data_IF_395075336168
#
_entry.id   IF_395075336168
#
_cell.length_a   1.000
_cell.length_b   1.000
_cell.length_c   1.000
_cell.angle_alpha   90.00
_cell.angle_beta   90.00
_cell.angle_gamma   90.00
#
_symmetry.space_group_name_H-M   'P 1'
#
loop_
_entity.id
_entity.type
_entity.pdbx_description
1 polymer ?
#
# COMPACT_ATOMS: atom_id res chain seq x y z
N UNK A 1 35.38 14.31 11.01
CA UNK A 1 34.96 15.28 9.87
C UNK A 1 34.57 14.08 8.54
N UNK A 2 33.44 13.61 8.50
CA UNK A 2 33.45 12.81 7.27
C UNK A 2 33.46 13.17 5.59
N UNK A 3 33.97 14.02 5.40
CA UNK A 3 33.51 14.95 4.05
C UNK A 3 32.36 13.71 3.27
N UNK A 4 31.15 13.49 2.68
CA UNK A 4 30.40 13.07 1.93
C UNK A 4 30.91 12.73 0.22
N UNK A 5 31.36 11.70 0.13
CA UNK A 5 32.15 11.96 -1.16
C UNK A 5 31.28 11.32 -1.94
N UNK A 6 29.90 11.19 -1.92
CA UNK A 6 28.09 10.81 -3.03
C UNK A 6 28.34 12.20 -3.26
N UNK A 7 28.42 13.68 -2.55
CA UNK A 7 27.89 14.92 -2.82
C UNK A 7 29.32 15.50 -3.46
N UNK A 8 30.23 15.14 -3.22
CA UNK A 8 31.20 15.37 -4.13
C UNK A 8 31.16 14.99 -5.74
N UNK A 9 31.27 13.94 -6.04
CA UNK A 9 30.98 13.13 -7.36
C UNK A 9 29.56 14.05 -8.04
N UNK A 10 28.24 13.71 -7.18
CA UNK A 10 27.42 14.92 -7.69
C UNK A 10 27.67 16.41 -8.41
N UNK A 11 28.64 16.93 -7.33
CA UNK A 11 28.88 18.46 -7.93
C UNK A 11 29.79 18.04 -8.87
N UNK A 12 31.25 17.80 -9.15
CA UNK A 12 31.95 17.34 -9.86
C UNK A 12 31.34 17.17 -11.29
N UNK A 13 30.37 15.86 -11.50
CA UNK A 13 29.09 15.74 -12.69
C UNK A 13 28.81 17.07 -13.06
N UNK A 14 28.35 17.87 -11.98
CA UNK A 14 27.28 18.78 -12.18
C UNK A 14 28.38 19.95 -13.06
N UNK A 15 29.36 20.17 -12.47
CA UNK A 15 30.52 21.29 -12.99
C UNK A 15 30.63 20.88 -14.55
N UNK A 16 31.14 19.49 -15.00
CA UNK A 16 31.49 18.64 -15.88
C UNK A 16 30.84 19.31 -16.89
N UNK A 17 29.48 18.76 -16.61
CA UNK A 17 28.44 18.92 -17.37
C UNK A 17 28.36 20.67 -18.13
N UNK A 18 28.15 21.56 -16.83
CA UNK A 18 28.10 22.69 -17.70
C UNK A 18 29.35 23.29 -18.09
N UNK A 19 30.51 23.19 -17.81
CA UNK A 19 31.95 23.39 -18.61
C UNK A 19 31.80 23.01 -19.87
N UNK A 20 31.30 21.79 -19.95
CA UNK A 20 31.06 21.19 -21.86
C UNK A 20 30.18 22.02 -22.49
N UNK A 21 29.01 22.64 -21.68
CA UNK A 21 28.02 23.30 -22.34
C UNK A 21 28.18 24.47 -22.28
N UNK A 22 28.99 25.56 -21.41
CA UNK A 22 29.83 26.25 -22.04
C UNK A 22 30.57 26.38 -22.99
N UNK A 23 31.74 25.46 -23.26
CA UNK A 23 32.72 25.40 -24.29
C UNK A 23 31.57 25.00 -26.03
N UNK A 24 30.49 24.30 -25.69
CA UNK A 24 29.39 24.10 -26.86
C UNK A 24 29.01 25.33 -27.18
N UNK A 25 28.70 26.30 -26.08
CA UNK A 25 28.14 27.64 -27.27
C UNK A 25 29.37 28.16 -27.17
N UNK A 26 29.85 28.41 -26.84
CA UNK A 26 31.54 29.31 -27.62
C UNK A 26 32.17 28.72 -29.30
N UNK A 27 31.62 27.35 -29.23
CA UNK A 27 32.15 26.90 -30.59
C UNK A 27 31.01 26.80 -31.44
N UNK A 28 29.76 27.55 -31.19
CA UNK A 28 28.84 27.66 -32.49
C UNK A 28 28.26 28.70 -32.39
N UNK A 29 28.82 30.03 -31.38
CA UNK A 29 28.91 31.26 -31.56
C UNK A 29 29.71 32.25 -31.56
N UNK A 30 30.86 32.50 -32.41
CA UNK A 30 31.81 32.84 -32.93
C UNK A 30 32.22 34.18 -32.51
N UNK A 31 30.62 34.92 -32.61
CA UNK A 31 30.86 36.54 -32.53
C UNK A 31 30.89 36.93 -30.98
N UNK A 32 30.47 35.24 -29.98
CA UNK A 32 30.00 35.78 -28.71
C UNK A 32 31.85 35.87 -28.08
N UNK A 33 33.18 34.81 -28.80
CA UNK A 33 34.63 35.03 -28.42
C UNK A 33 35.11 36.55 -28.42
N UNK A 34 34.39 37.17 -29.41
CA UNK A 34 34.65 38.74 -29.40
C UNK A 34 34.48 39.50 -27.90
N UNK A 35 33.69 39.12 -27.52
CA UNK A 35 33.18 39.71 -26.19
C UNK A 35 33.10 38.87 -24.73
N UNK A 36 34.56 38.96 -24.34
CA UNK A 36 34.28 37.66 -23.15
C UNK A 36 33.50 37.90 -21.87
N UNK A 37 33.37 39.19 -21.75
CA UNK A 37 32.14 40.00 -20.66
C UNK A 37 30.49 39.42 -20.92
N UNK A 38 30.41 39.08 -22.45
CA UNK A 38 29.16 38.46 -22.62
C UNK A 38 29.39 36.89 -22.02
N UNK A 39 30.11 36.05 -22.87
CA UNK A 39 30.43 34.86 -22.34
C UNK A 39 30.31 34.50 -21.28
N UNK A 40 31.38 35.20 -20.10
CA UNK A 40 30.62 34.92 -18.53
C UNK A 40 29.86 35.45 -17.96
N UNK A 41 29.14 36.05 -18.71
CA UNK A 41 28.07 36.51 -17.77
C UNK A 41 26.64 35.65 -18.48
N UNK A 42 27.02 34.77 -19.63
CA UNK A 42 25.89 33.58 -20.25
C UNK A 42 26.38 32.45 -19.33
N UNK A 43 27.40 32.08 -19.45
CA UNK A 43 28.09 31.20 -18.29
C UNK A 43 27.73 31.43 -16.97
N UNK A 44 27.47 32.37 -15.88
CA UNK A 44 27.18 32.55 -15.21
C UNK A 44 25.61 32.52 -14.92
N UNK A 45 24.88 33.22 -15.67
CA UNK A 45 23.74 32.66 -15.74
C UNK A 45 23.04 31.42 -15.91
N UNK A 46 23.86 30.44 -17.12
CA UNK A 46 23.51 29.10 -17.23
C UNK A 46 24.41 28.34 -15.86
N UNK A 47 24.88 29.09 -15.03
CA UNK A 47 25.86 28.49 -13.53
C UNK A 47 24.24 28.87 -12.41
N UNK A 48 23.63 29.60 -12.60
CA UNK A 48 22.50 30.11 -11.81
C UNK A 48 21.12 29.59 -12.46
N UNK A 49 20.99 29.35 -13.35
CA UNK A 49 19.53 28.66 -13.89
C UNK A 49 19.07 26.92 -12.55
N UNK A 50 19.97 26.62 -11.85
CA UNK A 50 19.77 25.23 -11.12
C UNK A 50 19.86 26.04 -9.76
N UNK A 51 19.80 27.12 -9.78
CA UNK A 51 19.97 27.81 -8.25
C UNK A 51 18.25 28.53 -8.25
N UNK A 52 17.73 28.69 -9.32
CA UNK A 52 16.43 28.93 -9.20
C UNK A 52 15.31 28.22 -9.27
N UNK A 53 15.62 26.56 -9.59
CA UNK A 53 14.60 25.58 -9.56
C UNK A 53 14.39 24.88 -8.23
N UNK A 54 14.50 25.97 -7.72
CA UNK A 54 14.29 25.05 -6.03
C UNK A 54 12.88 25.82 -5.92
N UNK A 55 12.02 24.79 -5.56
CA UNK A 55 10.25 25.36 -5.28
C UNK A 55 10.47 25.78 -3.99
N UNK A 56 9.32 27.02 -3.98
CA UNK A 56 9.48 28.16 -3.16
C UNK A 56 9.94 27.20 -1.65
N UNK A 57 10.26 28.03 -0.60
CA UNK A 57 10.51 27.60 0.61
C UNK A 57 9.29 27.96 1.37
N UNK A 58 8.45 26.99 1.89
CA UNK A 58 7.21 27.12 2.27
C UNK A 58 7.37 27.80 4.29
N UNK A 59 7.59 28.90 4.19
CA UNK A 59 7.56 29.52 5.31
C UNK A 59 7.29 29.10 6.72
N UNK A 60 7.40 29.32 7.69
CA UNK A 60 6.96 28.97 9.29
C UNK A 60 6.06 29.88 9.40
N UNK A 61 4.70 29.57 9.49
CA UNK A 61 3.61 29.95 9.78
C UNK A 61 2.14 30.39 8.78
N UNK A 62 2.91 29.14 8.05
CA UNK A 62 2.16 28.85 6.89
C UNK A 62 0.88 27.62 6.98
N UNK A 63 0.03 28.18 6.08
CA UNK A 63 -1.45 27.07 6.47
C UNK A 63 -1.91 26.67 5.57
N UNK A 64 -2.50 25.58 5.24
CA UNK A 64 -3.53 24.77 4.24
C UNK A 64 -4.48 24.92 4.71
N UNK A 65 -5.86 25.11 4.04
CA UNK A 65 -7.12 24.96 4.56
C UNK A 65 -8.27 24.16 3.66
N UNK A 66 -8.90 23.26 3.93
CA UNK A 66 -9.94 22.51 2.91
C UNK A 66 -10.70 23.71 2.42
N UNK A 67 -11.16 23.51 1.01
CA UNK A 67 -12.37 24.20 0.24
C UNK A 67 -11.58 25.28 -0.42
N UNK A 68 -10.20 25.43 -0.55
CA UNK A 68 -9.18 26.87 -0.96
C UNK A 68 -8.32 26.13 -2.28
N UNK A 69 -8.24 27.05 -2.86
CA UNK A 69 -6.96 26.50 -4.36
C UNK A 69 -5.70 26.54 -3.73
N UNK A 70 -5.51 26.57 -2.60
CA UNK A 70 -4.15 27.40 -2.03
C UNK A 70 -3.46 25.56 -1.88
N UNK A 71 -2.38 25.29 -2.36
CA UNK A 71 -1.42 24.20 -2.44
C UNK A 71 0.05 24.58 -2.19
N UNK A 72 1.24 24.03 -1.60
CA UNK A 72 2.03 23.97 -1.58
C UNK A 72 2.75 23.04 -2.78
N UNK A 73 3.19 23.32 -3.57
CA UNK A 73 4.11 22.52 -4.64
C UNK A 73 5.20 22.69 -4.86
N UNK A 74 5.65 21.25 -5.87
CA UNK A 74 7.23 21.25 -5.98
C UNK A 74 7.23 22.28 -7.10
N UNK A 75 8.82 22.83 -7.78
CA UNK A 75 9.34 23.53 -8.82
C UNK A 75 8.46 23.31 -9.72
N UNK A 76 8.13 22.00 -10.52
CA UNK A 76 7.53 22.30 -11.82
C UNK A 76 6.04 21.75 -11.98
N UNK A 77 5.67 22.15 -10.38
CA UNK A 77 4.16 21.96 -10.14
C UNK A 77 4.48 19.87 -10.66
N UNK A 78 4.54 19.09 -10.34
CA UNK A 78 4.64 17.81 -10.43
C UNK A 78 4.40 17.11 -9.23
N UNK A 79 4.33 17.43 -8.21
CA UNK A 79 3.45 17.15 -6.83
C UNK A 79 3.23 18.40 -6.04
N UNK A 80 1.94 18.42 -5.26
CA UNK A 80 1.39 19.59 -4.80
C UNK A 80 0.87 18.74 -3.04
N UNK A 81 0.85 19.54 -2.42
CA UNK A 81 0.26 19.69 -1.23
C UNK A 81 -1.04 20.18 -1.27
N UNK A 82 -2.23 19.70 -1.08
CA UNK A 82 -3.29 20.64 -0.80
C UNK A 82 -4.45 19.84 0.14
N UNK A 83 -5.44 20.19 0.28
CA UNK A 83 -6.65 19.45 0.87
C UNK A 83 -7.66 18.79 -0.58
N UNK A 84 -7.54 17.62 -0.46
CA UNK A 84 -8.69 16.79 -1.21
C UNK A 84 -9.76 16.16 -0.63
N UNK A 85 -11.39 16.19 -1.36
CA UNK A 85 -12.37 15.50 -0.99
C UNK A 85 -11.93 13.70 -0.24
N UNK A 86 -11.75 13.57 1.01
CA UNK A 86 -12.16 11.92 1.57
C UNK A 86 -12.86 10.79 0.36
N UNK A 87 -11.94 10.14 -0.09
CA UNK A 87 -12.96 9.29 -0.74
C UNK A 87 -14.25 8.22 0.09
N UNK A 88 -14.02 8.35 1.35
CA UNK A 88 -14.95 7.55 2.58
C UNK A 88 -16.12 8.19 2.81
N UNK A 89 -15.89 10.51 2.53
CA UNK A 89 -16.97 11.32 3.23
C UNK A 89 -16.61 12.29 2.23
N UNK A 90 -17.88 12.51 1.30
CA UNK A 90 -17.51 14.25 0.24
C UNK A 90 -16.99 15.34 1.12
N UNK A 91 -17.96 15.53 2.29
CA UNK A 91 -18.35 16.55 3.74
C UNK A 91 -16.48 16.72 4.07
N UNK A 92 -15.68 15.44 4.42
CA UNK A 92 -14.62 15.62 5.08
C UNK A 92 -13.41 16.10 3.80
N UNK A 93 -11.93 16.39 4.21
CA UNK A 93 -10.70 16.40 3.53
C UNK A 93 -9.43 15.79 4.29
N UNK A 94 -8.44 15.50 3.58
CA UNK A 94 -7.38 14.69 3.76
C UNK A 94 -6.45 15.97 3.06
N UNK A 95 -5.44 16.00 3.77
CA UNK A 95 -4.18 16.86 3.69
C UNK A 95 -3.54 15.67 2.63
N UNK A 96 -3.05 15.74 1.58
CA UNK A 96 -2.37 14.49 0.55
C UNK A 96 -1.62 15.46 -0.40
N UNK A 97 -0.27 14.59 -0.41
CA UNK A 97 0.41 15.35 -1.87
C UNK A 97 -0.25 13.78 -3.17
N UNK A 98 -0.33 15.05 -3.91
CA UNK A 98 -0.86 14.58 -5.06
C UNK A 98 0.26 15.11 -6.42
N UNK A 99 0.69 13.42 -7.50
CA UNK A 99 1.22 13.81 -8.64
C UNK A 99 0.05 14.86 -9.50
N UNK A 100 0.88 15.01 -10.26
CA UNK A 100 -0.01 16.14 -11.43
C UNK A 100 -0.77 15.20 -12.28
N UNK A 101 -2.11 15.92 -11.88
CA UNK A 101 -3.38 14.74 -12.60
C UNK A 101 -4.39 14.75 -11.21
N UNK A 102 -3.65 14.59 -9.48
CA UNK A 102 -4.62 14.65 -8.78
C UNK A 102 -4.48 13.22 -8.02
N UNK A 103 -3.35 12.00 -8.57
CA UNK A 103 -3.24 10.48 -8.02
C UNK A 103 -2.32 11.28 -6.31
N UNK A 104 -2.98 10.77 -5.73
CA UNK A 104 -2.64 11.10 -4.18
C UNK A 104 -1.34 9.73 -4.04
N UNK A 105 -0.27 10.58 -3.09
CA UNK A 105 0.88 9.65 -2.76
C UNK A 105 1.22 9.43 -1.63
N UNK A 106 1.10 10.20 -1.09
CA UNK A 106 0.97 10.29 0.40
C UNK A 106 0.23 11.15 1.44
N UNK A 107 -0.63 11.09 2.64
CA UNK A 107 -1.45 11.78 3.49
C UNK A 107 -0.86 11.98 4.67
N UNK A 108 -0.83 13.25 5.48
CA UNK A 108 -0.89 13.57 6.68
C UNK A 108 -2.14 12.67 7.72
N UNK A 109 -1.43 11.98 8.84
CA UNK A 109 -1.87 11.49 9.96
C UNK A 109 -2.52 10.34 8.98
N UNK A 110 -1.90 9.86 8.03
CA UNK A 110 -2.20 8.17 7.29
C UNK A 110 -3.70 8.10 6.55
N UNK A 111 -4.38 9.60 6.29
CA UNK A 111 -5.35 9.45 5.61
C UNK A 111 -6.17 9.96 6.56
N UNK A 112 -6.05 10.75 8.04
CA UNK A 112 -6.96 11.39 8.96
C UNK A 112 -7.58 12.70 8.00
N UNK A 113 -8.92 12.41 8.00
CA UNK A 113 -9.91 13.24 7.76
C UNK A 113 -10.27 14.35 8.24
N UNK A 114 -10.75 15.69 7.76
CA UNK A 114 -10.74 16.40 8.75
C UNK A 114 -12.16 17.81 8.11
N UNK A 115 -12.82 17.87 9.20
CA UNK A 115 -14.07 18.58 8.26
C UNK A 115 -13.31 20.40 7.60
N UNK A 116 -14.58 21.05 7.35
CA UNK A 116 -14.02 22.08 6.06
C UNK A 116 -13.42 23.19 7.19
N UNK A 117 -13.70 22.97 8.46
CA UNK A 117 -12.29 23.87 9.34
C UNK A 117 -10.77 23.56 9.58
N UNK A 118 -10.96 22.20 9.55
CA UNK A 118 -9.47 22.01 9.43
C UNK A 118 -8.38 22.61 8.84
N UNK A 119 -7.05 22.31 9.42
CA UNK A 119 -6.38 23.00 8.51
C UNK A 119 -4.75 22.31 8.62
N UNK A 120 -3.27 22.08 7.92
CA UNK A 120 -2.29 21.72 7.84
C UNK A 120 -2.08 22.82 8.45
N UNK A 121 -1.05 23.31 8.91
CA UNK A 121 0.08 24.53 9.89
C UNK A 121 1.46 24.01 10.02
N UNK A 122 2.72 24.60 9.19
CA UNK A 122 3.95 24.61 9.78
C UNK A 122 3.95 26.21 10.32
N UNK A 123 3.87 25.26 11.98
CA UNK A 123 3.61 26.86 13.33
C UNK A 123 5.20 27.70 13.01
N UNK A 124 5.09 28.27 13.76
CA UNK A 124 6.04 29.32 14.11
C UNK A 124 7.30 28.10 15.04
N UNK A 125 7.34 27.46 15.50
CA UNK A 125 8.10 26.66 16.28
C UNK A 125 8.96 25.52 15.66
N UNK A 126 8.23 25.13 14.47
CA UNK A 126 8.76 24.19 13.03
C UNK A 126 8.66 22.90 13.12
N UNK A 127 7.22 22.98 13.95
CA UNK A 127 6.19 21.25 13.88
C UNK A 127 5.00 21.82 12.69
N UNK A 128 4.67 20.93 11.81
CA UNK A 128 4.26 20.35 10.68
C UNK A 128 2.96 19.43 11.41
N UNK A 129 1.68 20.46 11.61
CA UNK A 129 0.19 19.35 12.31
C UNK A 129 -0.86 19.64 11.92
N UNK A 130 -1.45 19.04 11.53
CA UNK A 130 -3.16 18.65 10.71
C UNK A 130 -4.12 18.72 11.79
N UNK A 131 -4.52 19.64 11.95
CA UNK A 131 -5.78 19.92 12.79
C UNK A 131 -7.46 19.70 12.86
N UNK A 132 -8.29 19.60 13.05
CA UNK A 132 -9.88 19.48 12.87
C UNK A 132 -10.22 20.89 13.41
N UNK A 133 -12.01 20.98 12.89
CA UNK A 133 -12.10 22.36 12.73
C UNK A 133 -12.46 23.20 14.37
N UNK A 134 -12.06 22.09 15.18
CA UNK A 134 -12.27 22.63 16.90
C UNK A 134 -10.95 23.04 16.96
N UNK A 135 -9.87 22.69 16.12
CA UNK A 135 -8.22 22.92 16.41
C UNK A 135 -7.66 22.07 17.17
N UNK A 136 -8.43 20.60 17.58
CA UNK A 136 -7.66 19.65 18.04
C UNK A 136 -6.65 19.13 17.11
N UNK A 137 -5.23 18.80 17.64
CA UNK A 137 -3.82 18.31 16.83
C UNK A 137 -4.41 16.61 16.35
N UNK A 138 -4.41 16.23 15.33
CA UNK A 138 -5.02 15.25 14.91
C UNK A 138 -3.55 13.95 14.33
N UNK A 139 -2.27 14.91 13.67
CA UNK A 139 -1.19 14.62 13.64
C UNK A 139 -0.08 15.81 13.67
N UNK A 140 0.99 15.08 14.14
CA UNK A 140 2.16 15.83 14.10
C UNK A 140 3.16 15.21 13.87
N UNK A 141 4.34 16.04 13.19
CA UNK A 141 5.60 16.11 12.90
C UNK A 141 6.54 15.55 13.63
N UNK A 142 6.43 16.25 14.50
CA UNK A 142 7.34 16.50 16.04
C UNK A 142 8.46 16.70 15.86
N UNK A 143 8.58 17.79 15.15
CA UNK A 143 9.81 18.94 14.88
C UNK A 143 9.57 20.08 15.30
N UNK A 144 8.42 20.24 15.93
CA UNK A 144 8.59 21.68 16.99
C UNK A 144 10.13 21.89 17.60
N UNK A 145 10.82 22.75 17.75
CA UNK A 145 12.03 22.60 18.40
C UNK A 145 13.18 22.75 18.03
N UNK A 146 13.15 21.42 16.72
CA UNK A 146 14.47 21.04 16.51
C UNK A 146 15.13 21.97 15.44
N UNK A 147 14.86 23.38 15.07
CA UNK A 147 15.57 24.34 14.37
C UNK A 147 14.66 24.18 12.62
N UNK A 148 13.56 23.53 12.78
CA UNK A 148 13.07 23.63 11.24
C UNK A 148 13.04 25.21 10.92
N UNK A 149 13.63 25.40 9.94
CA UNK A 149 13.15 27.11 9.43
C UNK A 149 12.24 27.27 7.70
N UNK A 150 12.14 26.18 7.43
CA UNK A 150 10.87 26.11 6.11
C UNK A 150 10.36 24.38 6.25
N UNK A 151 9.60 23.79 5.29
CA UNK A 151 9.22 23.22 4.23
C UNK A 151 9.51 23.66 3.07
N UNK A 152 9.68 22.43 2.02
CA UNK A 152 9.59 22.16 0.87
C UNK A 152 9.04 20.52 0.34
N UNK A 153 8.03 20.89 -1.02
CA UNK A 153 8.07 19.57 -1.66
C UNK A 153 8.89 19.21 -2.85
N UNK A 154 9.35 18.35 -2.85
CA UNK A 154 9.86 18.48 -3.90
C UNK A 154 9.84 17.55 -5.31
N UNK A 155 10.44 17.56 -6.16
CA UNK A 155 10.08 17.31 -7.55
C UNK A 155 10.21 15.78 -7.82
N UNK A 156 10.46 14.67 -6.48
CA UNK A 156 10.70 12.88 -5.85
C UNK A 156 9.38 13.07 -5.45
N UNK A 157 8.26 14.39 -5.06
CA UNK A 157 7.28 13.96 -4.19
C UNK A 157 7.19 13.75 -2.71
N UNK A 158 8.66 14.23 -2.28
CA UNK A 158 8.64 14.02 -1.05
C UNK A 158 9.08 15.34 -0.38
N UNK A 159 8.44 15.52 0.91
CA UNK A 159 7.66 16.98 1.61
C UNK A 159 8.90 17.46 2.54
N UNK A 160 9.71 17.82 2.44
CA UNK A 160 11.05 18.10 3.74
C UNK A 160 10.69 19.04 4.61
N UNK A 161 10.58 19.00 5.89
CA UNK A 161 11.21 20.04 7.08
C UNK A 161 12.42 20.13 6.77
N UNK A 162 13.01 21.25 7.03
CA UNK A 162 14.84 21.50 6.50
C UNK A 162 14.82 22.63 7.57
N UNK A 163 16.12 22.76 8.29
CA UNK A 163 16.96 23.78 8.79
C UNK A 163 17.62 24.19 7.25
N UNK A 164 18.77 25.62 7.86
CA UNK A 164 19.69 25.85 7.10
C UNK A 164 20.92 25.22 6.21
N UNK A 165 21.12 23.65 7.25
CA UNK A 165 22.16 23.05 7.02
C UNK A 165 21.70 21.24 6.53
N UNK A 166 20.14 21.19 7.28
CA UNK A 166 19.88 19.70 7.25
C UNK A 166 18.49 19.21 6.83
N UNK A 167 18.09 18.37 6.20
CA UNK A 167 16.26 17.58 6.41
C UNK A 167 16.62 17.51 7.81
N UNK A 168 15.19 17.58 8.36
CA UNK A 168 15.57 17.26 9.86
C UNK A 168 13.87 15.82 10.08
N UNK A 169 13.08 16.19 9.09
CA UNK A 169 11.81 15.15 8.99
C UNK A 169 11.61 15.11 7.24
N UNK A 170 11.30 14.35 7.20
CA UNK A 170 10.62 13.97 5.67
C UNK A 170 9.57 12.79 5.37
N UNK A 171 9.00 13.00 4.43
CA UNK A 171 7.50 12.36 4.12
C UNK A 171 8.01 10.67 3.76
N UNK A 172 9.37 10.45 3.17
CA UNK A 172 9.94 9.31 2.18
C UNK A 172 10.02 8.63 3.40
N UNK A 173 10.44 8.70 4.70
CA UNK A 173 10.76 8.15 6.05
C UNK A 173 9.98 7.82 6.52
N UNK A 174 8.18 8.72 6.70
CA UNK A 174 7.30 8.15 6.90
C UNK A 174 6.16 8.12 6.41
N UNK A 175 6.09 6.70 5.12
CA UNK A 175 4.75 6.38 4.24
C UNK A 175 3.91 6.12 4.74
N UNK A 176 2.90 6.02 3.76
CA UNK A 176 1.59 5.70 4.57
C UNK A 176 0.50 4.47 3.87
N UNK A 177 0.20 4.96 2.65
CA UNK A 177 -0.52 3.54 1.81
C UNK A 177 0.71 3.38 0.87
N UNK A 178 1.48 4.08 -0.03
CA UNK A 178 1.77 4.20 -1.49
C UNK A 178 3.83 4.39 -0.76
N UNK A 179 4.50 3.88 -1.95
CA UNK A 179 5.79 4.30 -2.19
C UNK A 179 6.01 4.79 -3.23
N UNK A 180 6.74 5.59 -3.77
CA UNK A 180 6.89 6.08 -5.25
C UNK A 180 7.93 6.07 -5.78
N UNK A 181 8.57 5.97 -6.97
CA UNK A 181 9.99 5.60 -7.89
C UNK A 181 10.74 6.95 -7.25
N UNK A 182 12.20 6.84 -7.06
CA UNK A 182 12.98 7.63 -5.92
C UNK A 182 12.61 7.53 -4.88
N UNK A 183 11.75 6.69 -4.37
CA UNK A 183 11.74 6.23 -2.55
C UNK A 183 12.59 5.21 -2.30
N UNK A 184 12.94 4.98 -1.41
CA UNK A 184 13.61 3.82 -0.82
C UNK A 184 13.16 3.42 0.40
N UNK A 185 12.02 2.38 0.35
CA UNK A 185 10.68 1.56 1.22
C UNK A 185 12.23 0.36 2.15
N UNK A 186 12.64 0.97 3.23
CA UNK A 186 13.40 0.23 4.08
C UNK A 186 12.87 -0.68 5.01
N UNK A 187 13.55 -1.50 5.41
CA UNK A 187 13.06 -2.95 6.42
C UNK A 187 12.67 -1.73 7.89
N UNK A 188 11.77 -2.25 8.56
CA UNK A 188 11.20 -0.90 9.46
C UNK A 188 10.05 0.24 8.72
N UNK A 189 10.50 0.24 7.94
CA UNK A 189 9.09 0.99 7.06
C UNK A 189 7.75 -0.11 7.10
N UNK A 190 6.41 0.50 7.22
CA UNK A 190 5.19 -0.15 6.97
C UNK A 190 4.43 0.97 5.84
N UNK A 191 3.51 -0.06 4.57
CA UNK A 191 2.73 0.82 4.87
C UNK A 191 1.19 0.32 5.16
N UNK A 192 0.28 1.21 5.37
CA UNK A 192 -0.69 1.10 5.97
C UNK A 192 -1.62 1.04 5.27
N UNK A 193 -3.23 0.38 5.03
CA UNK A 193 -4.41 0.35 4.91
C UNK A 193 -5.74 -0.19 5.89
N UNK A 194 -5.92 0.55 6.55
CA UNK A 194 -7.22 -0.03 7.34
C UNK A 194 -6.89 -1.44 8.20
N UNK A 195 -6.79 -2.34 8.37
CA UNK A 195 -6.36 -3.49 9.04
C UNK A 195 -4.98 -4.14 8.16
N UNK A 196 -4.73 -3.83 7.09
CA UNK A 196 -3.73 -3.96 6.56
C UNK A 196 -2.64 -3.63 6.44
N UNK A 197 -1.51 -4.27 6.63
CA UNK A 197 -0.08 -3.52 6.53
C UNK A 197 1.14 -4.58 5.31
N UNK A 198 2.03 -3.51 4.93
CA UNK A 198 3.03 -4.26 3.83
C UNK A 198 4.38 -3.76 4.47
N UNK A 199 5.19 -4.82 4.41
CA UNK A 199 6.57 -4.76 5.54
C UNK A 199 7.56 -5.61 4.61
N UNK A 200 8.96 -5.36 4.06
CA UNK A 200 9.87 -5.90 4.83
C UNK A 200 10.72 -6.94 5.69
N UNK A 201 10.70 -8.18 5.41
CA UNK A 201 11.32 -8.37 6.86
C UNK A 201 12.90 -7.80 6.64
N UNK A 202 13.11 -7.47 8.11
CA UNK A 202 14.72 -6.85 7.84
C UNK A 202 15.67 -8.09 8.06
N UNK A 203 15.74 -9.48 8.43
CA UNK A 203 16.42 -10.34 7.79
C UNK A 203 16.54 -11.43 6.86
N UNK A 204 15.12 -11.37 6.51
CA UNK A 204 14.92 -12.38 5.34
C UNK A 204 15.02 -11.89 3.85
N UNK A 205 14.63 -10.60 3.49
CA UNK A 205 13.74 -9.81 2.82
C UNK A 205 12.84 -10.06 2.05
N UNK A 206 12.05 -10.82 3.27
CA UNK A 206 10.70 -11.62 2.52
C UNK A 206 10.18 -10.22 2.79
N UNK A 207 8.80 -9.94 1.21
CA UNK A 207 8.04 -8.84 1.06
C UNK A 207 6.59 -9.63 1.91
N UNK A 208 6.37 -9.81 2.95
CA UNK A 208 4.96 -9.58 3.84
C UNK A 208 3.54 -8.95 3.72
N UNK A 209 2.45 -9.47 3.60
CA UNK A 209 1.09 -8.54 3.54
C UNK A 209 0.86 -9.53 5.24
N UNK A 210 0.23 -8.60 6.02
CA UNK A 210 -0.27 -8.72 6.71
C UNK A 210 -1.82 -8.29 6.67
N UNK A 211 -2.89 -9.01 7.98
CA UNK A 211 -4.02 -8.04 8.55
C UNK A 211 -4.04 -8.41 10.01
N UNK A 212 -4.35 -7.48 10.57
CA UNK A 212 -4.59 -7.35 12.04
C UNK A 212 -5.50 -6.76 12.66
N UNK A 213 -6.30 -7.87 13.65
CA UNK A 213 -7.57 -7.55 14.27
C UNK A 213 -6.66 -7.21 15.80
N UNK A 214 -7.96 -6.67 16.82
CA UNK A 214 -7.57 -6.60 17.85
C UNK A 214 -6.65 -8.32 18.76
N UNK A 215 -7.49 -9.10 18.06
CA UNK A 215 -6.98 -10.48 18.67
C UNK A 215 -6.05 -11.30 18.60
N UNK A 216 -5.18 -10.79 17.12
CA UNK A 216 -4.41 -11.12 15.87
C UNK A 216 -3.73 -10.54 15.08
N UNK A 217 -2.73 -11.34 14.70
CA UNK A 217 -2.17 -10.99 13.01
C UNK A 217 -1.80 -12.06 12.44
N UNK A 218 -2.40 -11.91 10.85
CA UNK A 218 -2.28 -13.04 10.04
C UNK A 218 -1.49 -12.45 8.60
N UNK A 219 -0.69 -13.55 8.47
CA UNK A 219 0.68 -12.99 7.55
C UNK A 219 -0.40 -14.34 6.01
N UNK A 220 -0.77 -13.13 5.08
CA UNK A 220 -1.44 -13.77 4.19
C UNK A 220 -0.49 -13.48 2.87
N UNK A 221 0.17 -12.90 2.63
CA UNK A 221 1.34 -13.04 1.86
C UNK A 221 2.83 -12.79 2.23
N UNK A 222 3.44 -14.08 1.56
CA UNK A 222 4.82 -13.94 2.27
C UNK A 222 5.58 -14.63 1.20
N UNK A 223 6.39 -13.50 0.63
CA UNK A 223 7.58 -13.64 -0.72
C UNK A 223 8.58 -13.50 -0.77
N UNK A 224 9.41 -14.58 -0.67
CA UNK A 224 11.01 -14.60 -0.75
C UNK A 224 11.50 -14.10 -1.60
N UNK A 225 12.91 -13.23 -1.43
CA UNK A 225 13.70 -13.48 -2.86
C UNK A 225 14.00 -14.85 -3.09
N UNK A 226 14.08 -15.03 -4.36
CA UNK A 226 14.76 -16.46 -4.85
C UNK A 226 16.13 -16.04 -5.45
N UNK A 227 16.82 -16.32 -5.15
CA UNK A 227 18.50 -16.11 -5.76
C UNK A 227 18.87 -17.34 -6.29
N UNK A 228 17.47 -18.02 -7.06
CA UNK A 228 18.25 -19.03 -7.74
C UNK A 228 18.96 -19.48 -8.74
N UNK A 229 20.20 -18.14 -9.11
CA UNK A 229 21.42 -18.57 -9.34
C UNK A 229 22.28 -18.73 -8.44
N UNK A 230 22.47 -18.45 -7.04
CA UNK A 230 23.67 -18.50 -6.20
C UNK A 230 22.99 -20.14 -5.08
N UNK A 231 21.85 -20.22 -5.00
CA UNK A 231 21.28 -21.23 -4.12
C UNK A 231 21.97 -21.02 -2.25
N UNK A 232 22.41 -19.47 -2.43
CA UNK A 232 23.13 -19.06 -0.52
C UNK A 232 22.23 -18.80 -0.32
N UNK A 233 21.38 -18.67 0.76
CA UNK A 233 20.36 -17.61 1.46
C UNK A 233 21.69 -16.98 2.05
N UNK A 234 21.70 -15.72 2.19
CA UNK A 234 22.19 -14.77 2.43
C UNK A 234 21.59 -13.92 3.80
N UNK A 235 22.13 -13.63 4.94
CA UNK A 235 21.30 -13.31 6.25
C UNK A 235 21.27 -11.63 5.56
N UNK A 236 20.75 -10.80 5.06
CA UNK A 236 20.15 -9.59 5.10
C UNK A 236 20.55 -8.41 6.15
N UNK A 237 20.78 -7.35 5.85
CA UNK A 237 21.25 -6.03 6.89
C UNK A 237 20.25 -5.19 6.74
N UNK A 238 19.77 -4.60 5.47
CA UNK A 238 18.98 -3.38 5.62
C UNK A 238 18.83 -3.67 4.45
N UNK A 239 17.29 -4.41 4.07
CA UNK A 239 16.79 -4.91 2.65
C UNK A 239 16.25 -3.17 2.44
N UNK A 240 16.45 -2.99 1.13
CA UNK A 240 15.61 -1.43 0.49
C UNK A 240 14.99 -1.99 -0.50
N UNK A 241 13.20 -2.22 -0.52
CA UNK A 241 12.52 -2.05 -1.42
C UNK A 241 12.57 -0.74 -2.26
N UNK A 242 12.93 -0.79 -3.47
CA UNK A 242 12.22 0.35 -4.53
C UNK A 242 11.92 -0.15 -6.12
N UNK A 243 11.01 0.71 -6.46
CA UNK A 243 10.20 0.84 -7.65
C UNK A 243 11.60 1.77 -8.91
N UNK A 244 11.59 1.48 -10.37
CA UNK A 244 12.68 2.15 -11.01
C UNK A 244 11.50 2.52 -11.85
N UNK A 245 12.51 3.58 -12.38
CA UNK A 245 11.08 4.28 -13.91
C UNK A 245 10.95 2.97 -14.95
N UNK A 246 11.89 2.40 -14.95
CA UNK A 246 11.11 1.02 -16.01
C UNK A 246 10.07 0.25 -15.71
N UNK A 247 10.11 0.07 -13.95
CA UNK A 247 8.59 -0.59 -13.86
C UNK A 247 9.28 -1.21 -13.41
N UNK A 248 10.47 -1.86 -12.58
CA UNK A 248 11.29 -2.94 -12.41
C UNK A 248 10.99 -2.60 -10.63
N UNK A 249 10.86 -3.93 -9.77
CA UNK A 249 10.53 -3.54 -8.19
C UNK A 249 11.65 -4.47 -7.82
N UNK A 250 12.62 -3.80 -7.28
CA UNK A 250 13.94 -4.46 -6.86
C UNK A 250 13.96 -4.41 -5.51
N UNK A 251 14.75 -5.46 -4.94
CA UNK A 251 15.18 -5.76 -3.24
C UNK A 251 16.89 -4.95 -3.64
N UNK A 252 17.77 -4.35 -3.15
CA UNK A 252 18.62 -4.51 -2.90
C UNK A 252 19.11 -4.16 -1.25
N UNK A 253 20.15 -4.59 -0.87
CA UNK A 253 21.45 -4.99 0.54
C UNK A 253 22.91 -4.96 0.09
N UNK A 254 23.34 -4.61 1.05
CA UNK A 254 24.66 -4.55 0.82
C UNK A 254 25.56 -5.62 0.82
N UNK A 255 24.78 -7.08 1.33
CA UNK A 255 25.28 -8.02 0.95
C UNK A 255 24.79 -8.99 0.06
N UNK A 256 24.21 -8.20 -0.87
CA UNK A 256 23.38 -9.04 -2.13
C UNK A 256 24.73 -8.10 -3.48
N UNK A 257 24.95 -8.86 -3.94
CA UNK A 257 25.82 -8.72 -5.06
C UNK A 257 25.62 -7.88 -6.37
N UNK A 258 24.12 -8.06 -6.54
CA UNK A 258 23.35 -7.38 -7.53
C UNK A 258 22.22 -6.92 -6.89
N UNK A 259 20.96 -5.93 -7.15
CA UNK A 259 19.42 -6.02 -7.14
C UNK A 259 18.90 -7.03 -7.27
N UNK A 260 18.13 -7.60 -6.48
CA UNK A 260 17.18 -8.62 -6.66
C UNK A 260 15.28 -8.67 -7.35
N UNK A 261 15.37 -8.44 -8.39
CA UNK A 261 13.64 -8.60 -9.28
C UNK A 261 13.00 -9.10 -8.90
N UNK A 262 12.17 -8.55 -7.86
CA UNK A 262 10.75 -8.96 -6.61
C UNK A 262 9.33 -9.07 -8.06
N UNK A 263 9.56 -8.10 -8.84
CA UNK A 263 8.48 -7.69 -9.37
C UNK A 263 8.68 -6.54 -10.86
N UNK A 264 7.64 -6.88 -11.34
CA UNK A 264 7.49 -6.10 -12.70
C UNK A 264 6.64 -5.28 -13.28
N UNK A 265 6.39 -4.70 -13.48
CA UNK A 265 4.98 -3.77 -14.39
C UNK A 265 4.68 -4.52 -15.50
N UNK A 266 3.54 -4.93 -15.85
CA UNK A 266 3.21 -5.47 -17.33
C UNK A 266 3.66 -3.99 -18.29
N UNK A 267 3.36 -2.82 -17.81
CA UNK A 267 3.97 -1.98 -18.82
C UNK A 267 5.74 -1.80 -18.66
N UNK A 268 6.56 -2.85 -18.19
CA UNK A 268 7.79 -2.78 -18.05
C UNK A 268 8.39 -2.31 -19.13
N UNK A 269 9.58 -1.75 -19.47
CA UNK A 269 10.29 -0.89 -20.28
C UNK A 269 9.65 0.55 -21.35
N UNK A 270 8.34 0.59 -20.84
CA UNK A 270 8.18 1.86 -21.52
C UNK A 270 8.35 2.75 -20.86
N UNK A 271 9.11 3.93 -21.74
CA UNK A 271 9.23 5.09 -21.53
C UNK A 271 8.53 6.47 -21.61
N UNK A 272 8.94 6.92 -20.88
CA UNK A 272 7.97 8.11 -20.52
C UNK A 272 7.31 9.48 -19.30
N UNK A 273 7.08 9.99 -19.83
CA UNK A 273 6.92 11.28 -18.46
C UNK A 273 5.11 10.29 -18.17
N UNK A 274 5.32 9.80 -16.83
CA UNK A 274 4.98 8.80 -16.07
C UNK A 274 5.66 8.99 -14.24
N UNK A 275 4.33 8.60 -13.34
CA UNK A 275 4.84 8.34 -12.33
C UNK A 275 4.53 6.61 -12.07
N UNK A 276 5.50 5.83 -11.49
CA UNK A 276 4.95 4.51 -10.87
C UNK A 276 5.17 4.55 -9.21
N UNK A 277 4.89 3.89 -8.96
CA UNK A 277 4.21 3.69 -7.53
C UNK A 277 3.77 2.03 -6.79
N UNK A 278 4.39 1.70 -5.43
CA UNK A 278 3.30 0.65 -5.04
C UNK A 278 2.59 1.45 -3.90
N UNK A 279 1.18 0.76 -3.93
CA UNK A 279 0.37 1.26 -3.05
C UNK A 279 -0.51 -0.50 -2.71
N UNK A 280 -0.27 -0.05 -1.50
CA UNK A 280 -1.22 -1.23 -0.59
C UNK A 280 -2.84 -0.45 -0.34
N UNK A 281 -3.47 -1.37 -0.93
CA UNK A 281 -5.52 -0.76 -1.21
C UNK A 281 -5.83 -0.91 -0.43
N UNK A 282 -7.18 0.06 0.16
CA UNK A 282 -8.14 -0.64 0.72
C UNK A 282 -8.93 -2.28 0.97
N UNK A 283 -8.29 -2.64 -0.12
CA UNK A 283 -8.68 -4.12 -0.27
C UNK A 283 -7.74 -5.49 0.39
N UNK A 284 -6.64 -4.60 0.97
CA UNK A 284 -5.39 -5.39 1.54
C UNK A 284 -4.87 -5.74 -0.07
N UNK A 285 -4.72 -5.40 -0.72
CA UNK A 285 -3.90 -6.11 -2.32
C UNK A 285 -2.52 -5.04 -2.31
N UNK A 286 -1.38 -5.89 -2.02
CA UNK A 286 -0.61 -4.21 -2.74
C UNK A 286 -0.20 -5.01 -4.71
N UNK A 287 0.17 -3.60 -5.01
CA UNK A 287 -0.24 -3.43 -6.45
C UNK A 287 0.61 -2.55 -6.90
N UNK A 288 1.62 -2.34 -7.67
CA UNK A 288 2.25 -1.81 -8.98
C UNK A 288 1.28 -0.83 -9.07
N UNK A 289 1.26 0.82 -9.55
CA UNK A 289 0.65 1.46 -10.93
C UNK A 289 1.26 2.18 -11.11
N UNK A 290 0.83 2.54 -12.59
CA UNK A 290 1.51 3.64 -13.16
C UNK A 290 0.50 4.63 -13.92
N UNK A 291 1.38 5.90 -13.89
CA UNK A 291 -0.06 7.26 -14.39
C UNK A 291 0.74 8.05 -14.65
N UNK A 292 -0.06 8.20 -16.03
CA UNK A 292 0.89 9.86 -16.99
C UNK A 292 0.57 11.00 -16.21
N UNK A 293 1.60 11.80 -16.64
CA UNK A 293 1.59 13.40 -16.14
C UNK A 293 -0.03 13.58 -16.55
N UNK A 294 -0.55 14.35 -15.64
CA UNK A 294 -1.89 15.18 -15.95
C UNK A 294 -3.34 13.96 -15.98
N UNK A 295 -2.80 12.77 -15.75
CA UNK A 295 -3.86 11.85 -15.75
C UNK A 295 -4.66 12.00 -13.96
N UNK A 296 -5.91 11.91 -13.76
CA UNK A 296 -6.29 11.51 -12.70
C UNK A 296 -6.61 9.92 -12.53
N UNK A 297 -5.80 9.20 -13.36
CA UNK A 297 -6.53 7.86 -13.09
C UNK A 297 -5.00 7.21 -13.35
N UNK A 298 -4.63 6.03 -12.33
CA UNK A 298 -3.84 5.41 -12.31
C UNK A 298 -4.03 3.90 -12.88
N UNK A 299 -3.11 3.08 -13.63
CA UNK A 299 -3.74 1.32 -14.20
C UNK A 299 -2.90 1.01 -13.49
N UNK A 300 -3.58 -0.38 -12.88
CA UNK A 300 -2.87 -1.38 -11.96
C UNK A 300 -1.89 -2.41 -12.91
N UNK A 301 -0.43 -2.58 -12.55
CA UNK A 301 0.42 -3.09 -13.50
C UNK A 301 0.85 -4.52 -12.94
N UNK A 302 0.83 -4.16 -11.71
CA UNK A 302 0.88 -5.96 -11.44
C UNK A 302 0.24 -6.04 -9.80
N UNK A 303 -0.38 -7.07 -9.51
CA UNK A 303 -0.67 -6.92 -7.50
C UNK A 303 -0.44 -8.11 -7.28
N UNK A 304 0.42 -8.24 -6.04
CA UNK A 304 0.79 -9.34 -4.93
C UNK A 304 0.04 -10.41 -5.00
N UNK A 305 -0.88 -10.36 -4.46
CA UNK A 305 -2.17 -11.59 -4.69
C UNK A 305 -2.87 -11.43 -5.63
N UNK A 306 -2.69 -12.73 -7.07
CA UNK A 306 -3.42 -12.60 -8.17
C UNK A 306 -4.93 -12.57 -7.96
N UNK A 307 -5.44 -13.60 -6.84
CA UNK A 307 -6.60 -13.63 -7.08
C UNK A 307 -6.98 -13.05 -5.79
N UNK A 308 -8.28 -11.72 -5.59
CA UNK A 308 -8.53 -10.91 -4.73
C UNK A 308 -9.10 -11.19 -3.28
N UNK A 309 -9.94 -12.75 -3.87
CA UNK A 309 -10.60 -13.93 -2.88
C UNK A 309 -9.57 -14.23 -1.50
N UNK A 310 -7.84 -14.60 -2.09
CA UNK A 310 -7.32 -14.80 -1.37
C UNK A 310 -6.57 -14.03 -0.52
N UNK A 311 -7.14 -12.72 -0.29
CA UNK A 311 -6.80 -11.35 0.68
C UNK A 311 -7.22 -12.21 1.87
N UNK A 312 -6.59 -12.19 3.12
CA UNK A 312 -7.50 -12.59 4.13
C UNK A 312 -8.20 -11.48 4.67
N UNK A 313 -9.87 -11.61 5.18
CA UNK A 313 -10.02 -10.44 5.37
C UNK A 313 -11.07 -10.17 4.48
N UNK A 314 -10.95 -9.96 2.86
CA UNK A 314 -11.23 -9.42 1.80
C UNK A 314 -12.82 -9.18 1.84
N UNK A 315 -13.58 -9.95 2.76
CA UNK A 315 -14.96 -9.98 2.84
C UNK A 315 -15.60 -10.34 4.15
N UNK A 316 -14.80 -9.68 5.23
CA UNK A 316 -15.06 -9.51 6.93
C UNK A 316 -15.08 -10.73 7.24
N UNK A 317 -15.65 -11.20 8.26
CA UNK A 317 -16.24 -12.15 9.25
C UNK A 317 -17.20 -12.80 9.35
N UNK A 318 -17.41 -14.38 8.70
CA UNK A 318 -18.14 -15.25 8.21
C UNK A 318 -18.34 -14.87 6.47
N UNK A 319 -17.97 -14.05 6.15
CA UNK A 319 -17.95 -14.25 4.54
C UNK A 319 -17.68 -14.69 3.77
N UNK A 320 -18.44 -14.77 2.81
CA UNK A 320 -18.10 -15.57 1.39
C UNK A 320 -17.53 -14.77 0.07
N UNK A 321 -16.11 -14.91 -0.40
CA UNK A 321 -15.56 -14.52 -1.66
C UNK A 321 -15.70 -15.05 -2.52
N UNK A 322 -16.50 -15.13 -4.01
CA UNK A 322 -16.62 -15.40 -4.91
C UNK A 322 -16.29 -14.95 -6.11
N UNK A 323 -16.19 -14.98 -7.53
CA UNK A 323 -16.85 -14.42 -8.55
C UNK A 323 -17.89 -15.25 -9.44
N UNK A 324 -18.96 -14.08 -9.62
CA UNK A 324 -19.94 -14.17 -10.65
C UNK A 324 -19.70 -14.77 -11.54
N UNK A 325 -20.85 -14.85 -12.55
CA UNK A 325 -20.82 -15.99 -13.37
C UNK A 325 -19.94 -15.30 -15.02
N UNK A 326 -19.27 -14.03 -14.91
CA UNK A 326 -19.15 -12.92 -16.19
C UNK A 326 -18.54 -12.24 -15.27
N UNK A 327 -18.39 -11.46 -14.26
CA UNK A 327 -17.44 -10.79 -13.39
C UNK A 327 -16.06 -11.32 -13.44
N UNK A 328 -15.03 -9.43 -13.82
CA UNK A 328 -13.56 -9.33 -13.47
C UNK A 328 -13.51 -9.31 -11.99
N UNK A 329 -14.41 -8.82 -11.10
CA UNK A 329 -14.28 -8.16 -9.61
C UNK A 329 -15.12 -9.51 -8.83
N UNK A 330 -14.76 -9.43 -8.04
CA UNK A 330 -14.80 -10.21 -6.38
C UNK A 330 -16.29 -9.89 -6.19
N UNK A 331 -16.78 -10.60 -5.54
CA UNK A 331 -18.03 -10.14 -4.76
C UNK A 331 -18.19 -10.95 -3.70
N UNK A 332 -18.42 -10.23 -2.56
CA UNK A 332 -19.43 -10.69 -1.37
C UNK A 332 -20.28 -11.19 -0.46
N UNK A 333 -21.00 -12.18 -0.07
CA UNK A 333 -22.11 -12.81 0.34
C UNK A 333 -21.93 -13.62 1.73
N UNK A 334 -22.85 -14.16 1.90
CA UNK A 334 -23.28 -14.81 3.39
C UNK A 334 -22.61 -16.54 2.54
N UNK A 335 -22.60 -17.26 3.46
CA UNK A 335 -22.29 -18.71 3.54
C UNK A 335 -23.96 -19.81 2.97
N UNK A 336 -24.69 -18.87 3.73
CA UNK A 336 -25.80 -19.42 3.54
C UNK A 336 -27.12 -18.40 3.50
N UNK A 337 -28.60 -19.02 3.53
CA UNK A 337 -29.68 -17.87 4.34
C UNK A 337 -29.91 -17.50 5.44
N UNK A 338 -28.74 -18.37 6.12
CA UNK A 338 -28.94 -18.95 8.17
C UNK A 338 -28.20 -17.37 8.42
N UNK A 339 -27.71 -16.96 7.50
CA UNK A 339 -26.75 -15.67 7.90
C UNK A 339 -27.44 -14.52 7.26
N UNK A 340 -27.11 -12.99 7.12
CA UNK A 340 -27.30 -12.22 6.60
C UNK A 340 -26.30 -10.78 6.79
N UNK A 341 -25.98 -9.90 5.72
CA UNK A 341 -24.77 -8.66 5.65
C UNK A 341 -25.07 -8.20 6.82
N UNK A 342 -23.62 -8.05 7.69
CA UNK A 342 -23.41 -6.59 8.87
C UNK A 342 -24.32 -5.47 8.11
N UNK A 343 -23.79 -5.42 6.89
CA UNK A 343 -23.97 -3.77 6.56
C UNK A 343 -24.32 -4.19 4.96
N UNK A 344 -25.61 -4.08 4.45
CA UNK A 344 -25.99 -4.27 3.15
C UNK A 344 -25.57 -3.64 1.70
N UNK A 345 -24.83 -2.58 2.51
CA UNK A 345 -24.58 -1.31 1.66
C UNK A 345 -23.04 -1.44 1.42
N UNK A 346 -22.69 -2.44 2.27
CA UNK A 346 -21.01 -2.81 2.47
C UNK A 346 -20.73 -4.43 2.68
N UNK A 347 -21.04 -5.43 1.54
CA UNK A 347 -20.92 -6.68 2.24
C UNK A 347 -19.76 -7.13 2.49
N UNK A 348 -18.61 -6.21 2.26
CA UNK A 348 -17.29 -6.68 2.65
C UNK A 348 -17.12 -6.45 4.29
N UNK A 349 -17.97 -5.50 4.96
CA UNK A 349 -18.05 -5.83 6.40
C UNK A 349 -18.43 -7.51 7.13
N UNK A 350 -18.42 -8.15 6.29
CA UNK A 350 -18.76 -9.32 6.42
C UNK A 350 -20.76 -9.77 6.69
N UNK A 351 -20.51 -10.53 7.51
CA UNK A 351 -22.24 -11.50 8.11
C UNK A 351 -22.12 -11.76 9.42
N UNK A 352 -23.44 -11.86 9.91
CA UNK A 352 -24.04 -11.85 11.30
C UNK A 352 -24.89 -13.41 11.10
N UNK A 353 -24.69 -13.92 12.27
CA UNK A 353 -25.69 -15.38 12.54
C UNK A 353 -27.57 -14.94 12.33
N UNK A 354 -28.34 -14.76 11.56
CA UNK A 354 -30.24 -14.24 12.48
C UNK A 354 -30.05 -15.44 13.28
N UNK A 355 -29.79 -16.66 13.82
CA UNK A 355 -29.62 -17.09 15.48
C UNK A 355 -28.34 -17.55 15.57
N UNK A 356 -27.70 -17.22 16.70
CA UNK A 356 -26.55 -17.65 17.56
C UNK A 356 -26.93 -19.34 17.96
N UNK A 357 -25.51 -19.98 17.64
CA UNK A 357 -25.56 -20.85 18.26
C UNK A 357 -26.08 -21.47 19.90
N UNK A 358 -25.50 -20.73 20.65
CA UNK A 358 -25.83 -20.54 22.11
C UNK A 358 -27.70 -20.72 22.40
N UNK A 359 -28.04 -19.99 21.27
CA UNK A 359 -29.86 -20.17 21.23
C UNK A 359 -29.82 -21.60 20.69
N UNK A 360 -29.35 -22.26 20.10
CA UNK A 360 -29.90 -23.62 19.93
C UNK A 360 -28.92 -24.91 19.85
N UNK A 361 -28.17 -24.87 21.26
CA UNK A 361 -27.63 -26.07 22.01
C UNK A 361 -27.56 -27.52 21.36
N UNK A 362 -28.30 -27.78 21.39
CA UNK A 362 -29.01 -29.25 20.83
C UNK A 362 -29.69 -29.55 19.62
N UNK A 363 -29.99 -28.45 18.76
CA UNK A 363 -29.73 -28.34 17.11
C UNK A 363 -29.39 -27.77 16.33
N UNK A 364 -27.90 -28.07 16.14
CA UNK A 364 -27.08 -27.00 15.81
C UNK A 364 -26.72 -28.62 14.68
N UNK A 365 -26.28 -27.79 13.48
CA UNK A 365 -26.07 -29.17 12.16
C UNK A 365 -24.79 -28.27 11.36
N UNK A 366 -24.63 -29.20 10.36
CA UNK A 366 -23.35 -28.12 9.41
C UNK A 366 -23.54 -28.33 8.30
N UNK A 367 -23.81 -27.28 7.87
CA UNK A 367 -24.24 -26.79 6.09
C UNK A 367 -22.63 -26.95 5.79
N UNK A 368 -23.14 -28.03 4.48
CA UNK A 368 -21.86 -28.08 3.49
C UNK A 368 -21.54 -26.81 2.74
N UNK A 369 -20.73 -26.78 2.07
CA UNK A 369 -20.28 -25.88 1.09
C UNK A 369 -18.86 -26.61 0.00
N UNK A 370 -19.27 -27.23 -0.95
CA UNK A 370 -19.09 -27.38 -1.96
C UNK A 370 -17.65 -26.43 -2.64
N UNK A 371 -16.38 -26.54 -3.47
CA UNK A 371 -15.44 -26.12 -3.80
C UNK A 371 -15.47 -24.20 -2.90
N UNK A 372 -15.20 -24.90 -1.03
CA UNK A 372 -15.09 -23.77 -0.42
C UNK A 372 -14.34 -24.09 0.36
N UNK A 373 -13.35 -22.75 0.53
CA UNK A 373 -12.24 -23.23 1.63
C UNK A 373 -12.14 -21.47 2.42
N UNK A 374 -11.63 -21.72 3.79
CA UNK A 374 -11.76 -20.96 4.73
C UNK A 374 -10.63 -20.70 4.51
N UNK A 375 -9.93 -19.42 4.23
CA UNK A 375 -8.43 -18.95 4.34
C UNK A 375 -7.71 -19.03 5.98
N UNK A 376 -6.91 -20.05 5.59
CA UNK A 376 -5.57 -20.53 6.68
C UNK A 376 -4.66 -20.39 6.64
N UNK A 377 -3.77 -19.14 7.47
CA UNK A 377 -2.70 -18.55 7.67
C UNK A 377 -1.97 -18.93 8.64
N UNK A 378 -1.00 -18.81 9.27
CA UNK A 378 -0.10 -18.64 10.46
C UNK A 378 -0.62 -17.43 11.14
N UNK A 379 -0.65 -17.22 12.24
CA UNK A 379 -0.61 -18.67 13.05
C UNK A 379 -2.09 -19.96 13.66
N UNK A 380 -2.97 -19.70 12.20
CA UNK A 380 -4.09 -20.65 12.03
C UNK A 380 -3.49 -21.88 11.95
N UNK A 381 -2.31 -22.04 10.75
CA UNK A 381 -1.94 -22.95 10.53
C UNK A 381 -1.64 -24.10 11.73
N UNK A 382 -0.78 -23.61 12.64
CA UNK A 382 -0.06 -23.97 13.23
C UNK A 382 -1.04 -24.60 14.55
N UNK A 383 -2.86 -24.57 14.70
CA UNK A 383 -3.71 -24.79 14.81
C UNK A 383 -3.90 -26.52 14.69
N UNK A 384 -5.29 -26.77 15.28
CA UNK A 384 -5.75 -28.29 15.05
C UNK A 384 -5.74 -28.50 13.67
N UNK A 385 -4.77 -29.59 13.14
CA UNK A 385 -5.13 -30.31 11.53
C UNK A 385 -5.01 -31.43 12.23
N UNK A 386 -5.99 -32.08 11.19
CA UNK A 386 -6.30 -33.67 11.71
C UNK A 386 -6.31 -34.19 10.03
N UNK A 387 -5.95 -35.38 10.03
CA UNK A 387 -6.04 -36.26 9.02
C UNK A 387 -7.32 -37.07 8.54
N UNK A 388 -8.32 -36.37 8.56
CA UNK A 388 -9.54 -37.35 8.37
C UNK A 388 -9.91 -36.97 7.07
N UNK A 389 -11.12 -38.06 6.45
CA UNK A 389 -12.64 -38.10 6.26
C UNK A 389 -13.00 -36.66 5.85
N UNK A 390 -13.83 -36.57 4.52
CA UNK A 390 -14.41 -34.96 4.85
C UNK A 390 -15.43 -35.19 5.34
N UNK A 391 -16.32 -36.17 5.65
CA UNK A 391 -17.34 -36.16 6.74
C UNK A 391 -16.73 -36.25 8.15
N UNK A 392 -16.14 -37.01 7.94
CA UNK A 392 -15.29 -36.74 9.34
C UNK A 392 -14.93 -35.59 10.03
N UNK A 393 -14.31 -34.58 9.43
CA UNK A 393 -14.08 -32.96 9.36
C UNK A 393 -15.16 -32.41 9.92
N UNK A 394 -16.28 -32.54 8.91
CA UNK A 394 -17.69 -32.59 9.41
C UNK A 394 -17.82 -32.48 10.64
N UNK A 395 -18.31 -33.31 11.30
CA UNK A 395 -18.71 -33.97 12.40
C UNK A 395 -17.70 -34.08 13.63
N UNK A 396 -16.21 -33.92 13.66
CA UNK A 396 -15.91 -33.47 14.03
C UNK A 396 -15.66 -32.24 14.99
N UNK A 397 -16.22 -30.99 13.78
CA UNK A 397 -16.24 -29.31 14.32
C UNK A 397 -18.01 -29.37 14.84
N UNK A 398 -18.74 -30.52 13.98
CA UNK A 398 -20.48 -30.43 14.76
C UNK A 398 -20.21 -31.00 16.58
N UNK A 399 -19.17 -31.46 16.60
CA UNK A 399 -19.05 -31.90 18.48
C UNK A 399 -18.23 -31.33 18.98
N UNK A 400 -17.38 -30.68 18.43
CA UNK A 400 -16.59 -29.43 18.90
C UNK A 400 -17.50 -28.21 19.25
N UNK A 401 -17.44 -28.13 20.92
CA UNK A 401 -18.28 -26.90 21.20
C UNK A 401 -18.02 -25.50 20.73
N UNK A 402 -17.08 -25.48 20.75
CA UNK A 402 -16.85 -24.10 20.05
C UNK A 402 -15.92 -24.03 18.68
N UNK A 403 -16.35 -25.07 17.88
CA UNK A 403 -15.94 -25.18 16.59
C UNK A 403 -17.14 -24.64 15.97
N UNK A 404 -16.98 -23.32 14.91
CA UNK A 404 -18.10 -23.06 14.25
C UNK A 404 -18.11 -23.57 12.29
N UNK A 405 -16.73 -23.96 11.89
CA UNK A 405 -16.46 -24.24 10.64
C UNK A 405 -15.51 -24.77 10.33
N UNK A 406 -15.39 -25.69 9.45
CA UNK A 406 -14.56 -26.29 8.88
C UNK A 406 -14.19 -26.27 7.22
N UNK A 407 -12.27 -26.58 6.98
CA UNK A 407 -12.59 -26.96 5.77
C UNK A 407 -11.90 -28.60 5.77
N UNK A 408 -12.31 -29.03 4.70
CA UNK A 408 -11.32 -30.65 4.57
C UNK A 408 -10.73 -30.38 3.06
N UNK A 409 -9.77 -30.81 2.79
CA UNK A 409 -9.43 -30.66 1.67
C UNK A 409 -9.73 -32.00 0.86
N UNK A 410 -10.24 -31.81 -0.55
CA UNK A 410 -10.21 -33.44 -0.91
C UNK A 410 -9.05 -33.76 -2.25
N UNK A 411 -8.39 -33.06 -2.01
CA UNK A 411 -6.55 -33.58 -2.64
C UNK A 411 -6.53 -35.00 -2.38
N UNK A 412 -6.95 -35.24 -1.37
CA UNK A 412 -6.22 -36.87 -0.83
C UNK A 412 -5.74 -36.67 0.15
N UNK A 413 -4.95 -35.35 0.67
CA UNK A 413 -4.29 -35.56 1.80
C UNK A 413 -5.06 -35.81 3.04
N UNK A 414 -6.07 -35.74 3.41
CA UNK A 414 -6.94 -36.10 4.51
C UNK A 414 -6.82 -34.71 5.61
N UNK A 415 -6.39 -33.71 5.19
CA UNK A 415 -6.04 -32.49 5.96
C UNK A 415 -7.83 -31.37 6.16
N UNK A 416 -7.58 -31.48 7.81
CA UNK A 416 -9.10 -30.88 8.33
C UNK A 416 -8.51 -29.40 8.96
N UNK A 417 -8.94 -28.45 8.38
CA UNK A 417 -8.87 -27.51 9.50
C UNK A 417 -10.61 -27.04 10.13
N UNK A 418 -10.08 -26.90 11.40
CA UNK A 418 -11.42 -26.03 12.59
C UNK A 418 -11.24 -24.77 12.91
N UNK A 419 -12.43 -24.05 12.61
CA UNK A 419 -12.15 -22.60 12.92
C UNK A 419 -12.77 -22.28 14.01
N UNK A 420 -12.70 -21.15 14.99
CA UNK A 420 -12.64 -21.17 15.96
C UNK A 420 -12.33 -19.85 16.57
N UNK A 421 -12.88 -19.02 16.98
CA UNK A 421 -15.06 -19.07 17.44
C UNK A 421 -15.00 -18.59 15.96
N UNK A 422 -14.79 -17.81 14.74
CA UNK A 422 -15.18 -17.38 13.88
C UNK A 422 -14.61 -17.47 12.69
N UNK A 423 -14.17 -17.50 11.68
CA UNK A 423 -13.40 -17.58 10.30
C UNK A 423 -13.36 -16.08 9.56
N UNK A 424 -12.49 -15.64 9.11
CA UNK A 424 -12.38 -14.36 8.83
C UNK A 424 -12.23 -14.45 7.13
N UNK A 425 -12.96 -14.95 6.36
CA UNK A 425 -13.14 -15.03 5.02
C UNK A 425 -13.25 -16.68 4.62
N UNK A 426 -13.84 -16.84 3.59
CA UNK A 426 -13.98 -18.29 2.64
C UNK A 426 -14.26 -17.69 1.50
N UNK A 427 -13.36 -18.46 0.63
CA UNK A 427 -13.43 -18.53 -0.83
C UNK A 427 -13.93 -19.61 -1.77
N UNK A 428 -15.08 -19.39 -2.32
CA UNK A 428 -15.47 -19.97 -3.08
C UNK A 428 -15.28 -20.23 -4.49
N UNK A 429 -14.33 -21.42 -4.83
CA UNK A 429 -13.82 -21.54 -6.25
C UNK A 429 -14.82 -21.75 -7.10
N UNK A 430 -15.99 -21.49 -7.70
CA UNK A 430 -17.00 -21.26 -8.37
C UNK A 430 -16.06 -21.70 -10.19
N UNK A 431 -15.35 -20.56 -10.18
CA UNK A 431 -13.72 -20.95 -11.25
C UNK A 431 -12.88 -21.65 -11.56
N UNK A 432 -12.39 -21.58 -9.71
CA UNK A 432 -11.29 -22.58 -10.12
C UNK A 432 -11.83 -24.33 -9.78
N UNK A 433 -11.73 -25.07 -11.06
CA UNK A 433 -11.86 -26.67 -10.75
C UNK A 433 -10.55 -27.04 -9.56
N UNK A 434 -9.97 -26.18 -9.28
CA UNK A 434 -8.06 -26.13 -8.62
C UNK A 434 -8.54 -26.37 -6.86
N UNK A 435 -9.75 -25.47 -6.60
CA UNK A 435 -9.71 -25.89 -4.95
C UNK A 435 -10.27 -27.24 -4.83
N UNK A 436 -9.80 -28.08 -4.57
CA UNK A 436 -10.71 -29.78 -4.06
C UNK A 436 -10.22 -29.62 -3.02
N UNK A 437 -11.62 -28.93 -2.42
CA UNK A 437 -12.18 -28.47 -0.86
C UNK A 437 -13.33 -28.32 -0.67
N UNK A 438 -13.71 -29.09 0.49
CA UNK A 438 -15.15 -28.97 0.78
C UNK A 438 -15.02 -28.56 2.04
N UNK A 439 -16.21 -27.27 3.00
CA UNK A 439 -16.35 -26.45 3.97
C UNK A 439 -17.90 -27.07 4.30
N UNK A 440 -17.32 -26.77 5.73
CA UNK A 440 -18.40 -27.20 6.64
C UNK A 440 -18.84 -25.56 7.71
N UNK A 441 -20.26 -25.02 7.96
CA UNK A 441 -20.55 -24.10 8.46
C UNK A 441 -21.65 -24.67 9.39
N UNK A 442 -21.09 -24.26 10.78
CA UNK A 442 -22.18 -25.06 11.94
C UNK A 442 -23.24 -23.71 12.09
N UNK A 443 -24.62 -24.36 11.79
CA UNK A 443 -26.15 -23.51 11.81
C UNK A 443 -26.94 -23.58 12.63
N UNK A 444 -27.80 -23.20 12.89
CA UNK A 444 -28.98 -23.60 13.57
C UNK A 444 -29.67 -24.52 12.68
N UNK A 445 -30.41 -25.18 13.12
CA UNK A 445 -31.20 -26.54 12.07
C UNK A 445 -32.55 -25.61 11.93
N UNK A 446 -33.34 -25.73 11.35
CA UNK A 446 -32.86 -25.95 9.56
C UNK A 446 -31.69 -25.15 8.88
N UNK A 447 -30.83 -26.41 8.49
CA UNK A 447 -29.90 -25.52 7.70
C UNK A 447 -30.85 -25.13 6.27
N UNK A 448 -30.32 -23.88 5.95
CA UNK A 448 -30.77 -23.38 4.54
C UNK A 448 -29.22 -22.32 3.93
N UNK A 449 -29.29 -23.45 2.63
CA UNK A 449 -28.31 -23.07 1.64
C UNK A 449 -28.97 -22.17 0.97
N UNK A 450 -27.92 -21.39 0.78
CA UNK A 450 -27.73 -20.42 -0.52
C UNK A 450 -28.72 -21.01 -1.96
N UNK A 451 -29.57 -20.24 -2.55
CA UNK A 451 -30.10 -20.29 -4.11
C UNK A 451 -28.90 -21.22 -4.67
N UNK A 452 -28.91 -22.38 -5.67
CA UNK A 452 -28.07 -21.91 -6.64
C UNK A 452 -27.83 -20.83 -7.81
N UNK A 453 -26.68 -20.61 -8.11
CA UNK A 453 -26.55 -19.24 -9.02
C UNK A 453 -27.83 -19.29 -10.07
N UNK A 454 -28.34 -18.16 -10.65
CA UNK A 454 -29.51 -18.41 -11.66
C UNK A 454 -28.46 -18.42 -13.03
N UNK A 455 -28.58 -19.63 -13.41
CA UNK A 455 -27.79 -19.79 -14.72
C UNK A 455 -28.33 -18.75 -15.86
N UNK A 456 -27.95 -17.81 -16.12
CA UNK A 456 -27.94 -16.70 -17.18
C UNK A 456 -28.23 -18.07 -18.51
N UNK A 457 -29.26 -18.30 -19.48
CA UNK A 457 -29.73 -18.60 -20.58
C UNK A 457 -29.02 -17.79 -22.07
#
# INVERSE_FOLDING_TARGET
MKVDFAALISSLQFFSTSVSLCNNIAEKMPTLQQHPGALALLCCFALLLPLLSHGADIPLGSTLSPGTSASWSSPNNTFSLSFTPSPTSPSLFVAAITYAGGVPVWSAGAGAAVDSGGSLRLTSNGDLQLLNGSGAVLWSSNTGGRGVTAAAVQESGNLVLKSSTAILWQSFEHPTDTVVMSQNFTSGMNLTSGPYAFAVDKSSGHLTLTWTSAATTVTYFDKGYNTSFTGKKETLRSPTLTIEANGIVSLTDGHLTSPVMVAYSSNYGESGDMLRFLRLDADGNLRAYSTARGSNVATNQWSAVADQCQVFGYCGDMGVCSYDGGGASPVCGCPSLNFELINPSNPREGCKRKVELQDCPRNATMLQLDNTQFLTYPPEIAGEQFFVGITACGLDCLNAGSCVAATALSDGSGLCWLKVPKFSSAYSGYRSPALPSTSFVKVCSPAMPNPPPSRCH
#
